data_IF_158686255138
#
_entry.id   IF_158686255138
#
_cell.length_a   1.000
_cell.length_b   1.000
_cell.length_c   1.000
_cell.angle_alpha   90.00
_cell.angle_beta   90.00
_cell.angle_gamma   90.00
#
_symmetry.space_group_name_H-M   'P 1'
#
loop_
_entity.id
_entity.type
_entity.pdbx_description
1 polymer ?
#
# COMPACT_ATOMS: atom_id res chain seq x y z
N UNK A 1 -2.50 26.82 -23.47
CA UNK A 1 -2.96 26.97 -22.28
C UNK A 1 -2.00 25.76 -21.43
N UNK A 2 -1.46 26.14 -20.13
CA UNK A 2 -0.71 24.70 -19.14
C UNK A 2 -1.65 24.12 -18.78
N UNK A 3 -2.01 22.77 -19.17
CA UNK A 3 -2.98 21.91 -18.20
C UNK A 3 -1.89 21.80 -16.94
N UNK A 4 -2.49 22.32 -16.18
CA UNK A 4 -1.60 22.19 -14.57
C UNK A 4 -2.35 21.08 -13.75
N UNK A 5 -2.38 19.47 -14.04
CA UNK A 5 -2.89 19.07 -12.98
C UNK A 5 -2.60 19.09 -11.67
N UNK A 6 -3.25 19.39 -10.91
CA UNK A 6 -3.74 19.91 -9.53
C UNK A 6 -3.14 18.39 -8.73
N UNK A 7 -1.98 18.11 -8.22
CA UNK A 7 -1.44 16.72 -7.62
C UNK A 7 -2.36 17.03 -6.28
N UNK A 8 -3.05 15.42 -6.67
CA UNK A 8 -3.68 15.30 -4.62
C UNK A 8 -2.67 14.71 -3.74
N UNK A 9 -2.35 15.23 -2.68
CA UNK A 9 -1.77 14.89 -1.47
C UNK A 9 -2.65 14.21 -0.53
N UNK A 10 -2.19 12.52 -0.42
CA UNK A 10 -2.98 12.48 1.13
C UNK A 10 -1.61 11.96 2.37
N UNK A 11 -1.71 11.69 3.53
CA UNK A 11 -1.20 11.67 4.93
C UNK A 11 -1.82 11.01 5.24
N UNK A 12 -2.31 9.49 4.85
CA UNK A 12 -3.50 8.98 5.54
C UNK A 12 -2.84 7.62 5.76
N UNK A 13 -2.58 6.95 6.70
CA UNK A 13 -2.74 5.78 7.09
C UNK A 13 -2.78 4.71 8.13
N UNK A 14 -2.89 3.27 7.96
CA UNK A 14 -3.33 2.70 9.30
C UNK A 14 -1.89 1.87 9.55
N UNK A 15 -1.11 1.88 10.58
CA UNK A 15 -0.14 0.92 10.17
C UNK A 15 -0.41 0.00 10.62
N UNK A 16 -1.03 -0.53 11.86
CA UNK A 16 -1.65 -1.31 12.62
C UNK A 16 -2.54 -2.30 11.65
N UNK A 17 -3.01 -2.05 10.37
CA UNK A 17 -4.05 -2.15 9.68
C UNK A 17 -3.50 -2.49 8.59
N UNK A 18 -2.61 -3.53 7.91
CA UNK A 18 -1.98 -3.21 6.69
C UNK A 18 -2.85 -3.80 5.57
N UNK A 19 -4.18 -4.83 5.94
CA UNK A 19 -4.74 -5.51 4.79
C UNK A 19 -5.35 -4.07 4.43
N UNK A 20 -5.99 -3.05 5.46
CA UNK A 20 -6.75 -2.16 4.78
C UNK A 20 -5.73 -0.97 4.10
N UNK A 21 -4.19 -0.74 4.68
CA UNK A 21 -3.97 0.45 3.41
C UNK A 21 -3.70 -0.13 2.25
N UNK A 22 -3.55 -1.58 2.37
CA UNK A 22 -3.01 -2.02 0.54
C UNK A 22 -4.77 -1.47 -0.22
N UNK A 23 -5.88 -2.08 0.13
CA UNK A 23 -7.75 -1.86 -0.33
C UNK A 23 -7.61 -0.53 -0.33
N UNK A 24 -6.78 0.73 0.07
CA UNK A 24 -6.92 1.85 0.69
C UNK A 24 -6.21 2.37 -1.34
N UNK A 25 -5.11 1.75 -1.30
CA UNK A 25 -4.07 1.62 -2.51
C UNK A 25 -4.70 1.53 -3.88
N UNK A 26 -5.46 0.50 -3.82
CA UNK A 26 -6.11 -0.32 -5.08
C UNK A 26 -7.24 0.43 -5.46
N UNK A 27 -7.77 1.45 -4.22
CA UNK A 27 -9.39 2.04 -5.01
C UNK A 27 -8.29 2.67 -5.34
N UNK A 28 -7.50 3.32 -5.26
CA UNK A 28 -6.86 4.98 -5.78
C UNK A 28 -6.54 4.59 -7.14
N UNK A 29 -5.50 3.25 -6.91
CA UNK A 29 -5.39 3.08 -8.50
C UNK A 29 -6.24 2.44 -9.42
N UNK A 30 -7.91 1.79 -8.79
CA UNK A 30 -8.57 1.67 -10.00
C UNK A 30 -9.51 2.95 -10.44
N UNK A 31 -10.06 3.62 -9.00
CA UNK A 31 -11.06 4.62 -9.36
C UNK A 31 -10.33 6.21 -9.49
N UNK A 32 -9.38 6.27 -9.32
CA UNK A 32 -8.54 7.86 -9.07
C UNK A 32 -8.41 8.38 -10.47
N UNK A 33 -9.00 9.64 -10.53
CA UNK A 33 -8.68 9.91 -12.76
C UNK A 33 -7.57 11.02 -12.14
N UNK A 34 -7.25 11.58 -11.34
CA UNK A 34 -6.62 12.77 -10.56
C UNK A 34 -5.02 12.25 -10.17
N UNK A 35 -3.70 12.77 -10.58
CA UNK A 35 -2.40 12.24 -10.25
C UNK A 35 -2.92 12.26 -8.64
N UNK A 36 -2.23 11.43 -8.12
CA UNK A 36 -2.06 11.14 -6.73
C UNK A 36 -0.75 10.72 -5.56
N UNK A 37 -0.45 11.42 -4.86
CA UNK A 37 0.64 11.16 -3.98
C UNK A 37 0.34 10.96 -2.54
N UNK A 38 0.61 9.18 -1.91
CA UNK A 38 -0.14 9.20 -0.60
C UNK A 38 1.33 8.52 -0.30
N UNK A 39 1.71 9.44 0.94
CA UNK A 39 2.55 8.74 2.15
C UNK A 39 2.00 7.47 3.26
N UNK A 40 2.21 6.70 3.62
CA UNK A 40 1.83 5.78 4.27
C UNK A 40 3.05 4.69 4.92
N UNK A 41 2.49 3.80 5.60
CA UNK A 41 3.69 2.71 6.53
C UNK A 41 2.29 1.67 6.98
N UNK A 42 3.45 0.91 7.65
CA UNK A 42 2.89 -0.68 8.21
C UNK A 42 3.63 -1.06 8.81
N UNK A 43 2.97 -0.97 10.27
CA UNK A 43 3.49 -1.83 11.62
C UNK A 43 4.16 -3.13 11.22
N UNK A 44 5.19 -3.60 11.95
CA UNK A 44 5.74 -4.97 11.47
C UNK A 44 5.14 -6.01 10.91
N UNK A 45 5.36 -5.87 9.03
CA UNK A 45 4.73 -6.54 8.36
C UNK A 45 5.55 -6.78 7.15
N UNK A 46 5.49 -8.42 6.68
CA UNK A 46 5.88 -8.71 5.23
C UNK A 46 5.13 -8.50 4.24
N UNK A 47 5.20 -7.48 3.25
CA UNK A 47 4.29 -7.50 2.51
C UNK A 47 4.98 -8.42 0.81
N UNK A 48 4.43 -8.94 0.35
CA UNK A 48 4.75 -9.56 -0.93
C UNK A 48 3.39 -9.61 -2.35
N UNK A 49 4.48 -9.46 -3.38
CA UNK A 49 3.50 -9.07 -4.24
C UNK A 49 2.91 -10.21 -5.04
N UNK A 50 1.91 -10.07 -6.44
CA UNK A 50 0.75 -10.96 -6.63
C UNK A 50 1.51 -12.21 -7.06
N UNK A 51 2.69 -12.37 -7.33
CA UNK A 51 3.07 -13.34 -8.10
C UNK A 51 4.29 -13.89 -7.28
N UNK A 52 4.25 -13.61 -5.87
CA UNK A 52 5.22 -14.49 -5.30
C UNK A 52 4.47 -15.84 -4.33
N UNK A 53 5.31 -16.58 -3.85
CA UNK A 53 4.49 -17.87 -3.36
C UNK A 53 5.22 -17.06 -1.95
N UNK A 54 4.45 -17.16 -0.64
CA UNK A 54 5.11 -16.87 0.91
C UNK A 54 5.95 -18.18 1.07
N UNK A 55 5.24 -19.33 1.38
CA UNK A 55 6.24 -20.70 1.87
C UNK A 55 7.53 -20.28 0.98
N UNK A 56 8.16 -19.79 0.05
CA UNK A 56 9.18 -20.02 -0.66
C UNK A 56 10.45 -18.67 -0.58
N UNK A 57 9.87 -17.58 0.01
CA UNK A 57 9.53 -15.53 0.11
C UNK A 57 9.75 -15.38 1.53
N UNK A 58 9.21 -16.07 2.30
CA UNK A 58 9.58 -15.79 3.68
C UNK A 58 9.37 -16.86 4.62
N UNK A 59 9.90 -16.52 5.87
CA UNK A 59 10.56 -17.62 7.24
C UNK A 59 9.11 -17.32 7.74
N UNK A 60 7.60 -18.30 7.65
CA UNK A 60 6.33 -18.19 8.28
C UNK A 60 5.80 -18.23 9.83
N UNK A 61 7.70 -18.82 10.22
CA UNK A 61 7.49 -19.22 11.92
C UNK A 61 7.64 -17.65 12.23
N UNK A 62 8.89 -17.30 11.60
CA UNK A 62 9.46 -15.71 12.42
C UNK A 62 8.36 -15.08 12.04
N UNK A 63 7.68 -14.85 10.78
CA UNK A 63 7.04 -13.73 10.69
C UNK A 63 5.50 -14.32 11.48
N UNK A 64 5.28 -15.33 12.00
CA UNK A 64 3.99 -14.90 12.55
C UNK A 64 3.88 -14.13 14.38
N UNK A 65 5.22 -13.78 14.33
CA UNK A 65 5.83 -13.11 15.55
C UNK A 65 6.11 -12.05 15.75
N UNK A 66 5.63 -10.88 14.65
CA UNK A 66 5.33 -9.80 14.27
C UNK A 66 4.30 -9.25 15.01
#
# INVERSE_FOLDING_TARGET
MSNSRSLRVFVAEWPENQFFNLAFEEVFYTESKQPTLRFWRNDKVVVIGRFQSPPLEINAVEARDL
#
